data_IF_956845041247
#
_entry.id   IF_956845041247
#
_cell.length_a   1.000
_cell.length_b   1.000
_cell.length_c   1.000
_cell.angle_alpha   90.00
_cell.angle_beta   90.00
_cell.angle_gamma   90.00
#
_symmetry.space_group_name_H-M   'P 1'
#
loop_
_entity.id
_entity.type
_entity.pdbx_description
1 polymer ?
#
# COMPACT_ATOMS: atom_id res chain seq x y z
N UNK A 1 24.39 27.25 -58.91
CA UNK A 1 24.78 25.87 -58.60
C UNK A 1 23.82 25.24 -57.15
N UNK A 2 23.20 24.32 -58.11
CA UNK A 2 21.97 23.15 -57.53
C UNK A 2 22.69 22.33 -56.28
N UNK A 3 22.04 22.94 -55.16
CA UNK A 3 22.53 21.79 -53.72
C UNK A 3 21.47 19.89 -54.17
N UNK A 4 22.81 19.19 -54.59
CA UNK A 4 22.18 17.89 -54.46
C UNK A 4 22.19 17.99 -52.38
N UNK A 5 20.78 18.02 -52.30
CA UNK A 5 20.33 16.95 -50.70
C UNK A 5 20.72 15.60 -51.27
N UNK A 6 21.12 14.96 -50.79
CA UNK A 6 21.32 13.53 -50.42
C UNK A 6 20.61 12.61 -49.96
N UNK A 7 19.51 11.82 -50.65
CA UNK A 7 18.47 10.81 -49.75
C UNK A 7 19.05 10.81 -48.55
N UNK A 8 20.37 10.19 -48.15
CA UNK A 8 20.86 9.43 -47.29
C UNK A 8 21.15 10.61 -45.99
N UNK A 9 20.51 11.71 -46.21
CA UNK A 9 20.71 12.71 -45.06
C UNK A 9 19.23 13.23 -44.66
N UNK A 10 18.16 12.86 -45.72
CA UNK A 10 16.82 12.69 -45.20
C UNK A 10 16.11 11.89 -44.45
N UNK A 11 17.03 10.32 -44.94
CA UNK A 11 16.37 9.30 -43.83
C UNK A 11 17.12 9.58 -42.49
N UNK A 12 17.78 9.93 -42.30
CA UNK A 12 18.77 10.15 -41.12
C UNK A 12 17.99 10.88 -40.03
N UNK A 13 17.71 12.19 -40.36
CA UNK A 13 16.35 13.02 -39.61
C UNK A 13 14.93 12.40 -39.69
N UNK A 14 14.27 11.77 -40.13
CA UNK A 14 13.27 11.13 -39.96
C UNK A 14 13.19 9.90 -38.72
N UNK A 15 14.76 9.29 -38.71
CA UNK A 15 14.86 7.94 -37.94
C UNK A 15 15.14 8.95 -36.17
N UNK A 16 16.20 10.17 -36.33
CA UNK A 16 16.20 10.47 -34.88
C UNK A 16 14.47 10.91 -34.70
N UNK A 17 13.41 11.86 -35.27
CA UNK A 17 12.84 12.13 -35.09
C UNK A 17 11.38 11.23 -34.48
N UNK A 18 11.52 10.03 -35.07
CA UNK A 18 10.68 9.09 -34.80
C UNK A 18 11.28 8.36 -33.57
N UNK A 19 12.21 8.41 -32.79
CA UNK A 19 12.70 7.88 -31.53
C UNK A 19 11.80 8.85 -30.33
N UNK A 20 11.82 9.78 -30.11
CA UNK A 20 11.53 10.76 -29.51
C UNK A 20 9.79 10.56 -28.73
N UNK A 21 9.30 9.79 -29.64
CA UNK A 21 7.68 9.47 -28.92
C UNK A 21 7.67 8.59 -27.71
N UNK A 22 8.83 8.38 -26.84
CA UNK A 22 8.18 6.93 -25.53
C UNK A 22 8.65 7.76 -24.13
N UNK A 23 8.41 8.70 -23.84
CA UNK A 23 8.55 9.32 -22.56
C UNK A 23 6.80 9.58 -22.20
N UNK A 24 5.68 9.91 -23.05
CA UNK A 24 4.29 10.00 -22.57
C UNK A 24 3.77 9.21 -22.18
N UNK A 25 4.95 8.26 -21.13
CA UNK A 25 3.78 7.23 -20.40
C UNK A 25 3.11 7.97 -19.28
N UNK A 26 1.98 8.32 -19.20
CA UNK A 26 1.14 8.26 -18.12
C UNK A 26 1.14 7.78 -17.14
N UNK A 27 2.59 7.50 -16.46
CA UNK A 27 3.27 7.02 -15.49
C UNK A 27 2.34 7.62 -14.41
N UNK A 28 0.95 6.35 -14.19
CA UNK A 28 0.26 6.84 -12.93
C UNK A 28 0.94 7.11 -11.73
N UNK A 29 0.80 7.83 -10.82
CA UNK A 29 1.29 8.79 -10.35
C UNK A 29 1.80 8.37 -9.03
N UNK A 30 2.66 8.38 -7.89
CA UNK A 30 2.81 7.67 -6.76
C UNK A 30 2.24 7.92 -5.74
N UNK A 31 1.71 7.09 -4.95
CA UNK A 31 1.20 7.32 -3.83
C UNK A 31 1.56 7.31 -2.58
N UNK A 32 1.17 7.91 -0.88
CA UNK A 32 1.59 7.01 0.48
C UNK A 32 0.96 5.75 0.24
N UNK A 33 1.29 4.93 0.93
CA UNK A 33 0.77 4.11 1.58
C UNK A 33 1.45 3.26 2.95
N UNK A 34 0.82 2.68 3.86
CA UNK A 34 1.29 2.30 5.10
C UNK A 34 0.92 0.75 4.75
N UNK A 35 2.30 -0.03 5.00
CA UNK A 35 2.30 -1.77 4.85
C UNK A 35 2.50 -1.93 6.60
N UNK A 36 1.59 -3.01 7.12
CA UNK A 36 1.80 -3.43 8.48
C UNK A 36 2.17 -4.87 7.97
N UNK A 37 3.21 -5.67 8.77
CA UNK A 37 3.36 -6.86 9.33
C UNK A 37 3.26 -7.30 10.71
N UNK A 38 2.18 -8.45 10.77
CA UNK A 38 2.08 -9.32 11.58
C UNK A 38 2.51 -10.07 12.07
N UNK A 39 2.86 -11.09 12.99
CA UNK A 39 3.35 -12.11 13.65
C UNK A 39 2.27 -12.73 14.39
N UNK A 40 1.65 -13.80 13.43
CA UNK A 40 0.03 -14.26 14.80
C UNK A 40 1.21 -15.74 15.07
N UNK A 41 1.02 -15.76 16.98
CA UNK A 41 1.21 -17.21 17.14
C UNK A 41 -0.07 -17.87 17.74
N UNK A 42 -0.43 -19.18 17.61
CA UNK A 42 -1.20 -20.11 18.77
C UNK A 42 -0.53 -20.45 19.53
N UNK A 43 -1.31 -20.47 20.49
CA UNK A 43 -0.97 -21.04 21.95
C UNK A 43 -2.55 -21.53 22.68
N UNK A 44 -2.63 -22.89 23.03
CA UNK A 44 -4.20 -23.05 23.74
C UNK A 44 -5.35 -23.01 22.69
N UNK A 45 -5.54 -23.05 21.34
CA UNK A 45 -6.14 -23.00 19.92
C UNK A 45 -6.58 -20.92 20.48
N UNK A 46 -6.45 -20.54 21.11
CA UNK A 46 -5.83 -19.27 20.40
C UNK A 46 -5.03 -18.43 20.28
N UNK A 47 -5.69 -17.37 18.92
CA UNK A 47 -4.64 -16.83 17.94
C UNK A 47 -4.31 -15.51 18.87
N UNK A 48 -2.41 -15.46 18.73
CA UNK A 48 -2.63 -14.04 19.15
C UNK A 48 -1.40 -12.83 18.16
N UNK A 49 -1.33 -12.43 18.32
CA UNK A 49 -0.17 -11.11 17.33
C UNK A 49 1.08 -10.76 18.45
N UNK A 50 1.80 -11.24 17.90
CA UNK A 50 3.01 -11.35 18.60
C UNK A 50 4.08 -10.45 18.85
N UNK A 51 3.85 -10.17 17.32
CA UNK A 51 4.88 -9.00 16.43
C UNK A 51 3.89 -7.78 16.10
N UNK A 52 4.31 -6.73 15.83
CA UNK A 52 3.64 -6.01 14.68
C UNK A 52 5.06 -4.71 14.54
N UNK A 53 4.94 -4.83 13.14
CA UNK A 53 5.92 -3.51 12.90
C UNK A 53 5.28 -2.90 11.39
N UNK A 54 5.11 -1.60 11.23
CA UNK A 54 4.68 -0.56 10.33
C UNK A 54 5.64 0.05 9.70
N UNK A 55 5.25 0.57 8.29
CA UNK A 55 6.07 1.54 7.50
C UNK A 55 5.38 2.12 6.56
N UNK A 56 5.94 3.12 6.37
CA UNK A 56 5.10 4.64 5.73
C UNK A 56 6.16 4.49 3.83
N UNK A 57 5.66 4.14 3.11
CA UNK A 57 6.21 4.21 1.91
C UNK A 57 5.60 4.43 0.55
N UNK A 58 6.26 4.83 -0.61
CA UNK A 58 5.35 5.17 -2.11
C UNK A 58 5.64 4.06 -2.71
N UNK A 59 3.91 3.66 -3.09
CA UNK A 59 3.81 2.87 -4.27
C UNK A 59 3.52 3.54 -5.15
N UNK A 60 3.20 2.76 -6.50
CA UNK A 60 2.30 3.12 -7.29
C UNK A 60 1.02 3.40 -7.70
N UNK A 61 0.68 4.16 -8.18
CA UNK A 61 -1.05 4.17 -8.02
C UNK A 61 -1.68 3.45 -8.52
N UNK A 62 -1.01 2.75 -9.71
CA UNK A 62 -2.01 2.23 -10.52
C UNK A 62 -2.00 0.45 -9.74
N UNK A 63 -1.94 0.06 -8.79
CA UNK A 63 -1.77 -0.81 -7.69
C UNK A 63 -2.80 -0.53 -6.66
N UNK A 64 -3.82 -1.00 -6.86
CA UNK A 64 -5.21 -0.82 -5.76
C UNK A 64 -4.92 -1.64 -4.53
N UNK A 65 -4.73 -0.58 -3.34
CA UNK A 65 -4.81 -0.58 -1.69
C UNK A 65 -5.95 -0.21 -1.04
N UNK A 66 -6.98 -0.49 -1.89
CA UNK A 66 -8.65 0.52 -1.33
C UNK A 66 -9.16 -0.93 -0.72
N UNK A 67 -10.66 -0.96 -0.72
CA UNK A 67 -11.32 -1.67 0.17
C UNK A 67 -11.08 -3.09 -0.24
N UNK A 68 -11.25 -4.12 0.47
CA UNK A 68 -11.40 -5.47 -0.31
C UNK A 68 -12.28 -5.71 0.89
N UNK A 69 -12.97 -7.26 0.17
CA UNK A 69 -14.21 -7.86 0.78
C UNK A 69 -13.72 -8.34 2.47
N UNK A 70 -14.09 -7.66 2.91
CA UNK A 70 -14.28 -8.20 5.02
C UNK A 70 -14.17 -9.90 5.00
N UNK A 71 -12.97 -10.58 5.56
CA UNK A 71 -12.45 -12.17 5.36
C UNK A 71 -12.60 -12.30 6.63
N UNK A 72 -13.37 -13.66 7.16
CA UNK A 72 -13.88 -14.27 8.56
C UNK A 72 -13.79 -15.27 8.34
N UNK A 73 -12.96 -15.85 8.96
CA UNK A 73 -11.94 -15.81 9.98
C UNK A 73 -10.63 -14.93 8.94
N UNK A 74 -10.28 -13.90 9.60
CA UNK A 74 -9.86 -12.74 9.31
C UNK A 74 -8.63 -12.34 9.96
N UNK A 75 -7.54 -11.77 9.08
CA UNK A 75 -6.64 -10.45 9.86
C UNK A 75 -7.28 -8.87 9.07
N UNK A 76 -7.17 -8.33 9.91
CA UNK A 76 -7.74 -7.00 9.61
C UNK A 76 -6.87 -5.73 10.01
N UNK A 77 -6.62 -4.89 9.09
CA UNK A 77 -5.42 -3.55 9.00
C UNK A 77 -6.52 -2.44 9.50
N UNK A 78 -6.29 -1.67 10.26
CA UNK A 78 -7.01 -0.03 10.07
C UNK A 78 -5.75 0.63 10.56
N UNK A 79 -5.88 1.88 10.26
CA UNK A 79 -5.09 2.67 10.37
C UNK A 79 -6.03 4.27 10.64
N UNK A 80 -6.08 4.74 12.14
CA UNK A 80 -6.62 6.13 13.01
C UNK A 80 -5.60 6.74 13.08
N UNK A 81 -5.45 8.00 12.82
CA UNK A 81 -5.08 8.90 13.64
C UNK A 81 -5.00 8.73 15.16
N UNK A 82 -4.30 8.96 15.83
CA UNK A 82 -3.68 9.15 17.02
C UNK A 82 -4.70 9.67 18.25
N UNK A 83 -4.99 11.01 17.40
CA UNK A 83 -5.52 12.12 19.11
C UNK A 83 -6.96 12.08 18.61
N UNK A 84 -7.60 12.11 17.45
CA UNK A 84 -8.98 12.50 16.78
C UNK A 84 -9.43 11.08 17.04
N UNK A 85 -8.67 9.67 16.75
CA UNK A 85 -9.19 8.45 16.44
C UNK A 85 -10.01 8.00 15.41
N UNK A 86 -10.03 9.28 14.10
CA UNK A 86 -10.77 8.95 12.90
C UNK A 86 -9.70 7.82 12.19
N UNK A 87 -10.68 7.35 11.54
CA UNK A 87 -10.08 6.54 10.58
C UNK A 87 -9.44 7.15 8.86
N UNK A 88 -8.77 6.65 8.94
CA UNK A 88 -7.42 7.63 7.80
C UNK A 88 -7.08 6.71 6.51
N UNK A 89 -7.49 5.56 6.88
CA UNK A 89 -7.56 4.22 5.98
C UNK A 89 -8.36 3.75 5.44
N UNK A 90 -8.51 3.11 4.20
CA UNK A 90 -9.42 2.04 3.84
C UNK A 90 -9.32 0.94 4.34
N UNK A 91 -10.50 -0.03 4.36
CA UNK A 91 -10.26 -0.85 5.51
C UNK A 91 -9.74 -2.44 4.40
N UNK A 92 -9.00 -3.12 4.89
CA UNK A 92 -7.78 -4.43 4.36
C UNK A 92 -7.90 -5.26 5.57
N UNK A 93 -8.17 -7.10 4.23
CA UNK A 93 -8.23 -7.83 5.82
C UNK A 93 -7.61 -8.87 4.55
N UNK A 94 -6.64 -9.79 5.58
CA UNK A 94 -6.81 -10.90 4.60
C UNK A 94 -7.40 -12.50 5.70
N UNK A 95 -7.58 -13.92 4.58
CA UNK A 95 -8.31 -15.05 5.10
C UNK A 95 -7.53 -15.42 6.32
N UNK A 96 -7.69 -15.73 7.35
CA UNK A 96 -7.10 -16.13 8.39
C UNK A 96 -6.80 -17.68 7.66
N UNK A 97 -5.08 -18.35 7.42
CA UNK A 97 -4.91 -19.92 7.16
C UNK A 97 -4.57 -20.41 8.22
N UNK A 98 -4.33 -19.62 9.44
CA UNK A 98 -3.58 -20.22 10.85
C UNK A 98 -2.24 -19.34 11.30
N UNK A 99 -1.01 -19.94 12.37
CA UNK A 99 0.15 -19.33 12.64
C UNK A 99 0.71 -18.90 11.54
N UNK A 100 1.54 -17.43 11.54
CA UNK A 100 2.29 -17.46 10.64
C UNK A 100 2.55 -15.51 10.46
N UNK A 101 2.98 -14.65 9.17
CA UNK A 101 3.10 -13.46 9.39
C UNK A 101 1.69 -13.21 8.03
N UNK A 102 1.68 -12.26 8.60
CA UNK A 102 0.63 -11.56 7.92
C UNK A 102 0.50 -9.65 7.47
N UNK A 103 0.90 -9.90 5.86
CA UNK A 103 1.50 -8.43 5.09
C UNK A 103 0.03 -7.62 4.74
N UNK A 104 -0.43 -6.27 5.40
CA UNK A 104 -1.68 -5.77 4.77
C UNK A 104 -1.01 -4.74 4.38
N UNK A 105 -1.21 -3.92 3.25
CA UNK A 105 -1.00 -2.74 2.88
C UNK A 105 -2.23 -1.82 2.52
N UNK A 106 -2.35 -0.54 2.97
CA UNK A 106 -3.40 0.01 2.68
C UNK A 106 -2.62 1.74 2.47
N UNK A 107 -3.93 2.28 1.18
CA UNK A 107 -3.82 3.10 1.17
C UNK A 107 -4.51 4.44 1.84
N UNK A 108 -4.45 5.75 2.33
CA UNK A 108 -4.73 6.48 3.12
C UNK A 108 -5.90 7.49 2.50
N UNK A 109 -7.26 7.44 2.88
CA UNK A 109 -8.09 8.67 2.67
C UNK A 109 -7.76 9.85 3.15
N UNK A 110 -7.26 10.07 3.92
CA UNK A 110 -6.80 11.68 4.68
C UNK A 110 -5.66 11.56 5.13
N UNK A 111 -4.70 12.18 4.66
CA UNK A 111 -2.96 12.56 4.30
C UNK A 111 -2.62 12.97 5.99
N UNK A 112 -2.23 12.30 6.45
CA UNK A 112 -1.38 13.03 8.17
C UNK A 112 -0.74 14.19 7.74
N UNK A 113 -0.61 15.24 8.27
CA UNK A 113 0.33 16.17 8.72
C UNK A 113 1.81 15.66 9.35
N UNK A 114 3.01 16.25 8.07
CA UNK A 114 3.98 15.87 8.65
C UNK A 114 4.57 16.16 10.33
N UNK A 115 4.98 14.97 11.25
CA UNK A 115 5.09 15.60 12.49
C UNK A 115 3.87 14.94 13.56
N UNK A 116 2.67 14.32 12.98
CA UNK A 116 1.25 14.15 13.34
C UNK A 116 1.63 12.57 13.85
N UNK A 117 0.96 11.92 14.85
CA UNK A 117 0.61 10.19 15.14
C UNK A 117 0.14 9.57 14.44
N UNK A 118 0.04 8.35 14.35
CA UNK A 118 -0.88 7.59 13.51
C UNK A 118 -0.77 6.19 14.12
N UNK A 119 -1.86 5.43 14.69
CA UNK A 119 -2.58 4.36 15.41
C UNK A 119 -2.26 3.19 14.23
N UNK A 120 -1.35 2.31 13.95
CA UNK A 120 -1.89 1.42 13.11
C UNK A 120 -1.90 -0.09 13.99
N UNK A 121 -3.50 -0.51 13.40
CA UNK A 121 -4.11 -1.87 14.48
C UNK A 121 -4.16 -3.07 13.31
N UNK A 122 -3.00 -3.84 13.87
CA UNK A 122 -4.02 -4.84 13.03
C UNK A 122 -4.78 -5.97 14.13
N UNK A 123 -5.99 -6.83 14.27
CA UNK A 123 -6.42 -7.20 14.73
C UNK A 123 -6.92 -8.45 13.90
N UNK A 124 -7.46 -9.81 14.53
CA UNK A 124 -7.61 -11.03 14.10
C UNK A 124 -9.00 -10.94 14.69
N UNK A 125 -9.78 -11.95 13.85
CA UNK A 125 -11.22 -11.78 13.89
C UNK A 125 -11.90 -13.32 13.63
N UNK A 126 -12.57 -13.74 14.59
CA UNK A 126 -13.18 -15.41 14.40
C UNK A 126 -14.29 -15.12 12.85
N UNK A 127 -14.49 -16.50 12.82
CA UNK A 127 -15.30 -16.97 11.88
C UNK A 127 -16.97 -15.94 11.62
N UNK A 128 -17.15 -15.15 12.83
CA UNK A 128 -18.61 -14.39 13.14
C UNK A 128 -18.15 -12.98 12.66
N UNK A 129 -16.62 -12.99 13.12
CA UNK A 129 -16.15 -11.60 12.91
C UNK A 129 -16.01 -10.56 14.17
N UNK A 130 -15.79 -11.63 15.21
CA UNK A 130 -15.53 -11.43 16.27
C UNK A 130 -14.26 -11.38 16.64
N UNK A 131 -13.86 -10.47 17.31
CA UNK A 131 -12.32 -9.87 17.67
C UNK A 131 -12.02 -11.16 18.83
N UNK A 132 -10.69 -11.81 18.09
CA UNK A 132 -9.57 -12.32 18.87
C UNK A 132 -8.82 -11.77 19.68
N UNK A 133 -7.77 -11.20 18.74
CA UNK A 133 -6.43 -10.29 19.59
C UNK A 133 -6.81 -8.89 18.80
N UNK A 134 -5.73 -8.02 19.13
CA UNK A 134 -5.46 -6.65 18.57
C UNK A 134 -4.36 -6.22 19.09
N UNK A 135 -3.33 -5.73 18.49
CA UNK A 135 -1.98 -4.97 18.53
C UNK A 135 -2.16 -3.55 17.53
N UNK A 136 -1.47 -2.84 18.41
CA UNK A 136 -1.62 -1.37 17.72
C UNK A 136 -0.07 -1.08 18.34
N UNK A 137 0.32 -0.19 16.92
CA UNK A 137 1.73 0.35 17.28
C UNK A 137 1.35 2.29 16.74
N UNK A 138 2.58 2.79 17.37
CA UNK A 138 1.68 4.00 16.61
C UNK A 138 3.51 4.53 15.88
N UNK A 139 2.86 5.01 14.68
CA UNK A 139 3.99 5.75 13.72
C UNK A 139 3.84 7.14 13.69
N UNK A 140 5.22 7.85 13.57
CA UNK A 140 4.78 9.05 13.30
C UNK A 140 5.33 9.33 12.21
N UNK A 141 3.98 10.76 12.06
CA UNK A 141 4.48 10.78 9.94
C UNK A 141 5.64 11.63 9.44
N UNK A 142 6.12 11.55 8.06
CA UNK A 142 7.03 12.50 7.86
C UNK A 142 6.78 12.60 6.68
#
# INVERSE_FOLDING_TARGET
MKTKITVETIAGLLIVLSLMVILSGCIGGDKTVVTARATITETDNVSRITELVAEQHTASALEEYRENPAQTPGVVLHIIEKDSLQKISYWRSAAYTGPGEYKLTSELMTMPEPGESVNVIMKVVDENGDLVDSKTITIKWQ
#
